data_IF_224109205807
#
_entry.id   IF_224109205807
#
_cell.length_a   1.000
_cell.length_b   1.000
_cell.length_c   1.000
_cell.angle_alpha   90.00
_cell.angle_beta   90.00
_cell.angle_gamma   90.00
#
_symmetry.space_group_name_H-M   'P 1'
#
loop_
_entity.id
_entity.type
_entity.pdbx_description
1 polymer ?
#
# COMPACT_ATOMS: atom_id res chain seq x y z
N UNK A 1 21.17 11.81 -8.32
CA UNK A 1 19.99 11.50 -8.54
C UNK A 1 19.09 9.82 -8.81
N UNK A 2 20.11 9.27 -9.20
CA UNK A 2 19.32 7.74 -8.92
C UNK A 2 18.69 7.32 -7.59
N UNK A 3 19.12 7.69 -6.45
CA UNK A 3 18.96 7.51 -5.50
C UNK A 3 16.99 8.27 -5.08
N UNK A 4 16.99 9.51 -6.23
CA UNK A 4 15.48 9.22 -5.66
C UNK A 4 14.56 8.80 -6.56
N UNK A 5 15.03 8.29 -7.82
CA UNK A 5 14.42 7.71 -8.91
C UNK A 5 14.19 6.38 -7.96
N UNK A 6 14.79 5.70 -7.05
CA UNK A 6 14.35 4.21 -6.39
C UNK A 6 13.49 4.33 -5.41
N UNK A 7 13.52 5.94 -4.58
CA UNK A 7 11.95 5.54 -3.40
C UNK A 7 10.63 5.50 -4.21
N UNK A 8 10.91 6.66 -5.12
CA UNK A 8 9.69 7.06 -5.97
C UNK A 8 9.20 6.04 -6.07
N UNK A 9 10.04 5.03 -7.18
CA UNK A 9 9.27 3.72 -8.22
C UNK A 9 9.22 2.64 -6.89
N UNK A 10 9.73 2.89 -5.87
CA UNK A 10 8.71 1.86 -4.79
C UNK A 10 7.88 2.40 -4.26
N UNK A 11 7.19 3.33 -3.92
CA UNK A 11 6.48 4.31 -3.13
C UNK A 11 5.03 3.71 -4.14
N UNK A 12 5.52 4.37 -6.00
CA UNK A 12 4.63 3.77 -6.55
C UNK A 12 4.50 2.57 -7.47
N UNK A 13 5.15 1.31 -6.69
CA UNK A 13 5.31 0.02 -7.47
C UNK A 13 4.13 -0.46 -6.07
N UNK A 14 4.46 0.02 -4.52
CA UNK A 14 3.12 -0.50 -3.62
C UNK A 14 1.91 -0.06 -3.83
N UNK A 15 2.42 1.64 -4.47
CA UNK A 15 1.04 2.08 -4.61
C UNK A 15 -0.07 1.04 -5.38
N UNK A 16 0.56 0.41 -6.77
CA UNK A 16 -0.27 -0.32 -7.54
C UNK A 16 -1.15 -1.42 -6.73
N UNK A 17 -1.24 -2.22 -5.67
CA UNK A 17 -1.94 -2.54 -4.97
C UNK A 17 -3.33 -1.98 -4.84
N UNK A 18 -3.24 -0.58 -3.77
CA UNK A 18 -4.35 -0.13 -3.53
C UNK A 18 -5.08 0.53 -4.18
N UNK A 19 -4.25 0.75 -5.58
CA UNK A 19 -4.84 1.25 -7.17
C UNK A 19 -5.77 0.58 -7.38
N UNK A 20 -5.50 -0.65 -8.10
CA UNK A 20 -5.57 -1.25 -9.03
C UNK A 20 -6.10 -2.72 -8.33
N UNK A 21 -5.99 -3.48 -7.11
CA UNK A 21 -6.73 -4.19 -6.49
C UNK A 21 -7.63 -3.67 -5.17
N UNK A 22 -7.74 -2.85 -5.10
CA UNK A 22 -8.57 -2.83 -3.80
C UNK A 22 -9.60 -1.55 -4.37
N UNK A 23 -8.86 -0.15 -4.72
CA UNK A 23 -10.21 0.91 -5.00
C UNK A 23 -10.99 1.26 -6.17
N UNK A 24 -11.00 0.05 -7.20
CA UNK A 24 -11.50 -0.11 -8.20
C UNK A 24 -12.92 -0.42 -7.33
N UNK A 25 -13.13 -1.31 -6.73
CA UNK A 25 -14.45 -1.91 -5.63
C UNK A 25 -15.08 -0.53 -5.03
N UNK A 26 -14.40 0.67 -5.06
CA UNK A 26 -15.03 1.73 -4.35
C UNK A 26 -15.33 2.80 -4.86
N UNK A 27 -15.31 2.31 -6.21
CA UNK A 27 -15.97 3.64 -7.42
C UNK A 27 -14.61 4.47 -7.71
N UNK A 28 -15.10 5.14 -8.49
CA UNK A 28 -14.12 6.26 -9.56
C UNK A 28 -13.75 7.27 -8.56
N UNK A 29 -15.41 8.05 -7.69
CA UNK A 29 -15.51 9.77 -7.61
C UNK A 29 -14.47 9.09 -6.27
N UNK A 30 -15.16 8.17 -5.64
CA UNK A 30 -14.36 7.70 -3.96
C UNK A 30 -12.75 7.25 -4.06
N UNK A 31 -12.05 7.00 -5.14
CA UNK A 31 -10.67 6.74 -5.64
C UNK A 31 -10.15 8.34 -5.91
N UNK A 32 -10.74 8.71 -6.34
CA UNK A 32 -10.71 10.53 -6.67
C UNK A 32 -10.60 11.12 -5.52
N UNK A 33 -11.53 11.42 -4.70
CA UNK A 33 -11.44 11.99 -3.58
C UNK A 33 -10.62 11.63 -2.20
N UNK A 34 -10.85 10.41 -1.87
CA UNK A 34 -10.32 9.33 -1.31
C UNK A 34 -8.73 10.18 -1.27
N UNK A 35 -8.15 9.40 -2.48
CA UNK A 35 -6.79 9.62 -3.37
C UNK A 35 -6.32 11.43 -2.72
N UNK A 36 -6.97 12.33 -3.21
CA UNK A 36 -6.96 13.81 -2.80
C UNK A 36 -6.29 13.80 -1.66
N UNK A 37 -7.06 13.72 -0.78
CA UNK A 37 -7.34 13.36 1.03
C UNK A 37 -5.91 12.65 1.39
N UNK A 38 -5.84 11.07 0.51
CA UNK A 38 -4.59 10.96 0.97
C UNK A 38 -3.07 11.45 1.06
N UNK A 39 -3.31 12.27 -0.49
CA UNK A 39 -1.76 12.49 -1.11
C UNK A 39 -1.80 13.96 -0.05
N UNK A 40 -3.18 15.20 0.26
CA UNK A 40 -2.71 16.29 0.88
C UNK A 40 -2.44 15.76 2.20
N UNK A 41 -2.70 14.82 3.37
CA UNK A 41 -2.30 14.51 4.13
C UNK A 41 -0.85 14.17 4.28
N UNK A 42 -0.85 13.52 3.39
CA UNK A 42 0.92 13.06 3.01
C UNK A 42 2.12 13.95 3.03
N UNK A 43 1.22 15.18 1.83
CA UNK A 43 2.26 16.26 1.23
C UNK A 43 2.30 17.44 2.95
N UNK A 44 1.07 17.25 3.57
CA UNK A 44 1.26 18.22 5.18
C UNK A 44 2.23 16.91 5.90
N UNK A 45 2.35 15.97 6.13
CA UNK A 45 3.13 15.32 6.87
C UNK A 45 4.78 15.23 6.46
N UNK A 46 4.94 15.62 5.00
CA UNK A 46 6.73 15.78 4.18
C UNK A 46 6.99 17.17 4.89
N UNK A 47 5.76 18.04 4.67
CA UNK A 47 6.28 19.36 5.35
C UNK A 47 6.91 19.90 6.67
N UNK A 48 5.66 18.87 7.32
CA UNK A 48 6.21 18.69 8.71
C UNK A 48 7.08 18.64 9.57
N UNK A 49 8.04 16.81 8.92
CA UNK A 49 9.20 16.54 8.59
C UNK A 49 9.95 17.04 8.49
N UNK A 50 10.00 18.25 7.60
CA UNK A 50 11.23 19.05 7.15
C UNK A 50 12.57 17.57 6.91
N UNK A 51 12.51 17.15 6.16
CA UNK A 51 13.27 15.85 6.15
C UNK A 51 13.97 15.41 6.61
N UNK A 52 13.55 14.93 8.73
CA UNK A 52 13.81 14.43 8.93
C UNK A 52 12.74 12.78 8.96
N UNK A 53 13.35 11.19 9.09
CA UNK A 53 12.57 9.95 9.60
C UNK A 53 11.70 10.33 10.38
N UNK A 54 10.08 10.07 9.99
CA UNK A 54 9.08 9.71 11.26
C UNK A 54 9.34 8.74 12.29
N UNK A 55 10.18 7.99 12.05
CA UNK A 55 10.53 6.61 12.97
C UNK A 55 11.41 7.67 13.89
N UNK A 56 12.72 8.51 13.82
CA UNK A 56 13.05 9.35 14.78
C UNK A 56 12.74 10.64 15.51
N UNK A 57 11.35 11.01 14.71
CA UNK A 57 10.85 11.82 15.19
C UNK A 57 9.44 11.13 16.71
N UNK A 58 8.95 10.49 16.17
CA UNK A 58 8.28 9.60 17.05
C UNK A 58 9.33 8.96 18.46
N UNK A 59 10.40 8.61 18.51
CA UNK A 59 11.20 8.12 19.20
C UNK A 59 11.36 9.12 20.25
N UNK A 60 11.09 10.21 20.12
CA UNK A 60 10.98 10.96 21.51
C UNK A 60 9.96 11.14 22.71
N UNK A 61 10.67 11.00 23.56
CA UNK A 61 9.80 11.14 24.89
C UNK A 61 8.82 9.49 25.43
N UNK A 62 8.09 9.31 26.41
CA UNK A 62 7.69 8.12 26.36
C UNK A 62 6.56 8.20 25.95
N UNK A 63 5.61 8.92 25.60
CA UNK A 63 4.12 8.90 24.74
C UNK A 63 4.91 8.66 23.29
N UNK A 64 6.05 9.03 22.84
CA UNK A 64 6.23 8.75 21.21
C UNK A 64 6.91 7.46 21.55
N UNK A 65 7.41 6.49 22.13
CA UNK A 65 7.85 5.64 22.28
C UNK A 65 6.77 4.53 22.39
N UNK A 66 5.83 5.05 23.38
CA UNK A 66 4.49 3.69 23.17
C UNK A 66 3.93 4.22 21.65
N UNK A 67 3.59 5.39 21.04
CA UNK A 67 3.15 5.30 19.74
C UNK A 67 3.91 4.89 18.83
N UNK A 68 5.08 4.71 18.72
CA UNK A 68 6.29 4.27 18.12
C UNK A 68 6.16 2.70 18.16
N UNK A 69 5.85 1.90 19.12
CA UNK A 69 5.41 0.41 19.33
C UNK A 69 4.14 -0.12 18.75
N UNK A 70 2.70 0.63 18.98
CA UNK A 70 1.73 0.45 18.51
C UNK A 70 1.52 0.64 16.59
N UNK A 71 2.25 1.43 16.26
CA UNK A 71 2.57 1.71 14.46
C UNK A 71 3.15 0.84 14.19
N UNK A 72 4.11 0.40 15.02
CA UNK A 72 4.97 -0.75 14.70
C UNK A 72 3.72 -2.20 14.49
N UNK A 73 3.49 -2.64 15.49
CA UNK A 73 2.65 -3.48 14.95
C UNK A 73 1.14 -3.12 14.29
N UNK A 74 0.81 -1.61 14.27
CA UNK A 74 -0.49 -1.61 12.98
C UNK A 74 0.59 -2.15 11.74
N UNK A 75 1.55 -1.56 11.49
CA UNK A 75 2.56 -1.73 10.35
C UNK A 75 2.59 -3.20 9.86
N UNK A 76 3.26 -4.22 10.89
CA UNK A 76 3.22 -5.21 10.58
C UNK A 76 1.90 -5.96 10.52
N UNK A 77 1.05 -5.88 11.03
CA UNK A 77 -0.69 -6.09 10.76
C UNK A 77 -1.00 -6.21 9.30
N UNK A 78 -0.68 -4.81 8.53
CA UNK A 78 -0.96 -4.31 7.36
C UNK A 78 0.12 -5.29 6.48
N UNK A 79 1.20 -5.73 6.91
CA UNK A 79 1.87 -5.99 6.29
C UNK A 79 0.95 -7.59 6.21
N UNK A 80 0.57 -8.51 6.34
CA UNK A 80 0.02 -9.76 7.09
C UNK A 80 -1.21 -9.23 5.84
N UNK A 81 -1.73 -8.25 6.19
CA UNK A 81 -3.37 -7.86 5.30
C UNK A 81 -2.88 -7.97 3.85
N UNK A 82 -1.63 -7.15 3.62
CA UNK A 82 -1.65 -6.91 2.56
C UNK A 82 -0.98 -8.44 1.66
N UNK A 83 -0.06 -9.06 2.55
CA UNK A 83 0.39 -10.65 1.85
C UNK A 83 -1.02 -11.70 1.62
N UNK A 84 -1.80 -11.40 2.77
CA UNK A 84 -3.10 -12.13 2.50
C UNK A 84 -3.81 -11.87 1.27
N UNK A 85 -3.83 -10.44 0.81
CA UNK A 85 -4.74 -10.34 -0.10
C UNK A 85 -4.26 -10.34 -1.57
N UNK A 86 -2.60 -10.83 -1.85
CA UNK A 86 -2.41 -11.23 -2.75
C UNK A 86 -2.92 -12.62 -3.11
N UNK A 87 -3.81 -13.02 -2.31
CA UNK A 87 -4.30 -14.43 -2.72
C UNK A 87 -5.66 -13.82 -3.70
N UNK A 88 -5.98 -13.14 -3.90
CA UNK A 88 -6.89 -12.47 -5.19
C UNK A 88 -6.34 -12.41 -6.54
N UNK A 89 -5.00 -12.25 -6.31
CA UNK A 89 -3.93 -12.18 -7.76
C UNK A 89 -4.46 -13.80 -8.43
N UNK A 90 -4.42 -14.72 -7.44
CA UNK A 90 -5.09 -16.02 -7.88
C UNK A 90 -6.45 -16.87 -7.57
N UNK A 91 -7.44 -16.61 -8.13
CA UNK A 91 -9.00 -16.74 -7.38
C UNK A 91 -9.16 -18.37 -7.32
N UNK A 92 -8.09 -18.89 -8.35
CA UNK A 92 -8.57 -20.97 -8.58
C UNK A 92 -7.82 -21.26 -7.16
N UNK A 93 -7.01 -20.52 -6.45
CA UNK A 93 -6.24 -20.96 -5.38
C UNK A 93 -6.44 -20.24 -4.03
N UNK A 94 -7.64 -19.29 -4.17
CA UNK A 94 -8.07 -18.58 -3.23
C UNK A 94 -8.06 -18.93 -1.95
N UNK A 95 -8.29 -20.62 -1.71
CA UNK A 95 -8.38 -20.95 -0.29
C UNK A 95 -6.65 -21.87 -0.11
N UNK A 96 -5.92 -21.56 -0.75
CA UNK A 96 -4.68 -21.71 -0.35
C UNK A 96 -3.63 -20.67 0.80
N UNK A 97 -3.42 -20.77 1.55
CA UNK A 97 -2.23 -19.99 2.50
C UNK A 97 -1.27 -19.54 2.06
N UNK A 98 -0.94 -20.59 0.57
CA UNK A 98 0.63 -20.48 0.46
C UNK A 98 1.35 -19.67 -0.76
N UNK A 99 0.46 -19.05 -1.26
CA UNK A 99 0.90 -17.80 -1.91
C UNK A 99 0.64 -16.41 -1.04
N UNK A 100 0.23 -16.22 -0.03
CA UNK A 100 0.36 -15.07 1.30
C UNK A 100 1.64 -15.57 2.10
N UNK A 101 2.01 -16.86 2.38
CA UNK A 101 2.78 -17.03 3.40
C UNK A 101 4.10 -16.83 2.38
N UNK A 102 4.29 -17.62 1.19
CA UNK A 102 5.58 -17.22 0.23
C UNK A 102 5.87 -15.66 0.32
N UNK A 103 4.86 -14.80 -0.14
CA UNK A 103 4.78 -13.42 -0.45
C UNK A 103 5.52 -12.81 1.21
N UNK A 104 4.92 -12.88 2.32
CA UNK A 104 5.53 -12.75 3.47
C UNK A 104 7.05 -12.77 3.42
N UNK A 105 7.10 -14.01 3.04
CA UNK A 105 8.65 -15.00 3.94
C UNK A 105 9.21 -14.19 2.50
N UNK A 106 9.45 -14.24 1.36
CA UNK A 106 10.09 -13.27 0.08
C UNK A 106 10.12 -11.81 1.21
N UNK A 107 9.39 -11.39 1.08
CA UNK A 107 9.10 -9.54 1.62
C UNK A 107 9.79 -9.56 3.12
N UNK A 108 9.72 -10.08 4.14
CA UNK A 108 10.17 -10.28 5.27
C UNK A 108 11.95 -10.49 5.02
N UNK A 109 12.57 -11.12 4.47
CA UNK A 109 13.98 -11.79 3.64
C UNK A 109 14.23 -10.23 3.27
N UNK A 110 13.27 -10.08 1.83
CA UNK A 110 13.60 -8.80 0.98
C UNK A 110 14.19 -7.42 2.43
N UNK A 111 13.18 -6.93 3.26
CA UNK A 111 13.62 -6.58 4.15
C UNK A 111 14.66 -6.45 5.09
N UNK A 112 15.45 -7.55 4.98
CA UNK A 112 16.83 -7.67 5.64
C UNK A 112 17.71 -7.55 4.80
N UNK A 113 17.29 -7.06 3.61
CA UNK A 113 18.47 -6.35 2.68
C UNK A 113 18.53 -5.27 2.70
N UNK A 114 17.18 -4.19 3.54
CA UNK A 114 17.33 -2.85 3.17
C UNK A 114 16.60 -2.30 2.27
N UNK A 115 16.39 -0.98 2.71
CA UNK A 115 15.62 -0.45 1.69
C UNK A 115 16.25 0.14 0.09
N UNK A 116 17.08 0.10 -0.01
CA UNK A 116 17.87 -0.03 -1.36
C UNK A 116 17.76 -0.49 -2.14
N UNK A 117 17.97 -2.03 -1.66
CA UNK A 117 17.71 -3.62 -2.41
C UNK A 117 16.57 -3.11 -3.25
N UNK A 118 15.45 -3.17 -2.20
CA UNK A 118 14.23 -3.14 -2.91
C UNK A 118 13.61 -2.28 -3.68
N UNK A 119 14.28 -1.12 -3.22
CA UNK A 119 14.71 0.66 -4.48
C UNK A 119 14.69 -0.08 -5.65
N UNK A 120 15.66 -0.47 -5.71
CA UNK A 120 16.35 -1.18 -7.30
C UNK A 120 15.17 -1.93 -8.11
N UNK A 121 15.11 -3.10 -7.46
CA UNK A 121 13.73 -4.42 -7.54
C UNK A 121 12.16 -3.11 -8.29
N UNK A 122 11.68 -2.61 -7.23
CA UNK A 122 10.93 -1.70 -7.34
C UNK A 122 11.10 -0.53 -9.07
N UNK A 123 12.20 0.01 -8.82
CA UNK A 123 12.61 0.45 -10.22
C UNK A 123 12.64 -0.04 -11.66
N UNK A 124 12.96 -1.19 -11.19
CA UNK A 124 13.03 -1.93 -12.66
C UNK A 124 11.29 -2.67 -12.72
N UNK A 125 10.68 -2.86 -11.66
CA UNK A 125 9.18 -3.38 -11.44
C UNK A 125 8.25 -1.85 -12.66
N UNK A 126 8.74 -1.18 -11.74
CA UNK A 126 7.39 0.25 -12.46
C UNK A 126 7.30 0.35 -13.57
N UNK A 127 8.45 0.58 -14.41
CA UNK A 127 7.83 0.17 -15.84
C UNK A 127 7.14 -0.70 -16.80
N UNK A 128 7.13 -2.10 -16.02
CA UNK A 128 6.26 -2.78 -16.36
C UNK A 128 4.95 -3.13 -16.32
N UNK A 129 4.73 -2.69 -14.85
CA UNK A 129 3.72 -2.42 -14.31
C UNK A 129 3.03 -1.31 -15.13
N UNK A 130 3.59 -0.65 -15.05
CA UNK A 130 2.57 0.59 -15.87
C UNK A 130 2.44 0.15 -17.25
N UNK A 131 3.05 0.04 -18.14
CA UNK A 131 2.93 -1.07 -19.43
C UNK A 131 1.80 -1.76 -19.81
N UNK A 132 1.83 -3.21 -18.57
CA UNK A 132 1.13 -3.80 -18.10
C UNK A 132 -0.87 -3.30 -18.06
N UNK A 133 -0.49 -2.27 -16.72
CA UNK A 133 -1.62 -1.57 -16.68
C UNK A 133 -2.52 -0.78 -17.24
N UNK A 134 -1.34 -0.20 -17.93
CA UNK A 134 -1.73 0.62 -19.22
C UNK A 134 -2.44 -0.03 -20.30
N UNK A 135 -1.52 -0.66 -20.88
CA UNK A 135 -2.54 -1.59 -21.98
C UNK A 135 -3.84 -2.39 -21.74
N UNK A 136 -3.97 -2.61 -20.20
CA UNK A 136 -5.48 -3.16 -20.11
C UNK A 136 -6.40 -1.98 -19.90
N UNK A 137 -6.19 -0.80 -19.28
CA UNK A 137 -6.93 0.86 -19.43
C UNK A 137 -7.13 1.56 -20.49
N UNK A 138 -6.05 1.11 -22.05
CA UNK A 138 -6.15 1.30 -23.25
C UNK A 138 -7.36 0.38 -24.09
N UNK A 139 -6.94 -0.99 -24.03
CA UNK A 139 -7.86 -2.06 -24.20
C UNK A 139 -9.17 -2.14 -24.00
N UNK A 140 -9.44 -1.80 -22.58
CA UNK A 140 -10.74 -1.65 -21.89
C UNK A 140 -11.87 -0.37 -22.58
N UNK A 141 -10.98 0.57 -22.97
CA UNK A 141 -11.61 1.96 -23.30
C UNK A 141 -13.15 1.35 -24.52
N UNK A 142 -12.41 0.68 -25.33
CA UNK A 142 -13.38 -0.06 -26.45
C UNK A 142 -14.75 -0.87 -25.72
N UNK A 143 -15.00 -1.04 -24.66
CA UNK A 143 -15.61 -1.90 -24.14
C UNK A 143 -16.23 -0.56 -23.06
N UNK A 144 -16.11 0.35 -22.93
CA UNK A 144 -16.84 1.19 -22.20
C UNK A 144 -18.08 1.80 -22.27
N UNK A 145 -19.26 1.93 -21.29
CA UNK A 145 -20.30 1.84 -21.60
C UNK A 145 -20.18 3.64 -20.63
N UNK A 146 -20.60 4.42 -21.05
CA UNK A 146 -20.52 5.83 -20.82
C UNK A 146 -21.77 5.59 -19.63
N UNK A 147 -23.00 5.27 -19.62
CA UNK A 147 -24.19 4.98 -18.61
C UNK A 147 -23.82 4.32 -17.72
N UNK A 148 -22.49 3.74 -17.35
CA UNK A 148 -22.49 2.91 -16.26
C UNK A 148 -21.06 3.79 -15.52
N UNK A 149 -20.64 4.69 -15.71
CA UNK A 149 -19.83 5.47 -15.61
C UNK A 149 -20.60 6.72 -14.56
N UNK A 150 -22.26 6.46 -14.12
CA UNK A 150 -22.40 7.86 -13.16
C UNK A 150 -22.07 7.18 -11.71
N UNK A 151 -21.42 8.22 -10.83
CA UNK A 151 -20.83 8.52 -9.62
C UNK A 151 -21.70 7.34 -9.17
N UNK A 152 -21.23 6.71 -8.51
CA UNK A 152 -21.63 5.47 -7.19
C UNK A 152 -20.54 5.43 -6.42
N UNK A 153 -20.65 6.66 -5.53
CA UNK A 153 -19.75 6.57 -4.40
C UNK A 153 -20.81 6.97 -3.05
N UNK A 154 -20.08 6.16 -2.24
CA UNK A 154 -20.61 6.33 -0.97
C UNK A 154 -19.43 7.12 0.07
N UNK A 155 -19.92 8.61 1.11
CA UNK A 155 -18.67 8.53 1.86
C UNK A 155 -17.82 7.39 2.59
N UNK A 156 -18.18 6.94 2.95
CA UNK A 156 -17.43 5.21 4.11
C UNK A 156 -16.55 4.31 2.19
N UNK A 157 -16.70 4.58 0.90
CA UNK A 157 -15.83 4.17 -0.20
C UNK A 157 -14.63 5.53 -0.09
N UNK A 158 -14.76 6.74 0.02
CA UNK A 158 -13.86 7.21 -0.26
C UNK A 158 -13.01 7.18 1.12
N UNK A 159 -13.53 7.63 2.10
CA UNK A 159 -12.63 6.91 3.52
C UNK A 159 -11.57 5.83 3.60
N UNK A 160 -12.43 4.74 2.81
CA UNK A 160 -11.81 3.66 2.39
C UNK A 160 -10.42 3.55 1.48
N UNK A 161 -10.87 4.73 0.19
CA UNK A 161 -9.65 4.74 -0.54
C UNK A 161 -8.75 5.56 -0.19
N UNK A 162 -8.71 6.62 0.86
CA UNK A 162 -8.45 7.29 1.72
C UNK A 162 -7.10 6.04 2.05
N UNK A 163 -7.54 5.50 3.36
CA UNK A 163 -6.96 4.48 4.08
C UNK A 163 -5.93 3.69 3.10
N UNK A 164 -6.25 3.10 2.09
CA UNK A 164 -5.81 2.45 1.24
C UNK A 164 -4.38 2.87 0.74
N UNK A 165 -4.55 4.28 -0.27
CA UNK A 165 -3.68 5.08 -0.72
C UNK A 165 -2.63 5.72 0.27
N UNK A 166 -3.21 6.12 1.44
CA UNK A 166 -2.07 6.23 2.66
C UNK A 166 -1.08 5.20 2.88
N UNK A 167 -1.42 3.58 2.53
CA UNK A 167 -0.58 2.46 2.95
C UNK A 167 1.23 3.27 2.20
N UNK A 168 1.31 3.52 0.79
CA UNK A 168 2.99 3.83 0.45
C UNK A 168 3.17 4.76 1.33
N UNK A 169 2.59 5.85 2.16
CA UNK A 169 3.12 6.74 2.87
C UNK A 169 4.09 6.26 4.18
N UNK A 170 4.02 4.99 4.36
CA UNK A 170 4.96 3.52 5.42
C UNK A 170 6.82 4.38 4.67
N UNK A 171 6.60 4.71 3.86
CA UNK A 171 7.85 5.01 3.06
C UNK A 171 8.20 6.35 4.18
N UNK A 172 7.39 7.60 4.67
CA UNK A 172 7.76 8.57 5.44
C UNK A 172 8.61 7.93 6.68
N UNK A 173 8.49 6.45 6.90
CA UNK A 173 8.92 6.24 8.29
C UNK A 173 11.14 5.64 7.72
N UNK A 174 10.66 5.44 6.56
CA UNK A 174 11.87 5.34 6.10
C UNK A 174 13.05 6.33 6.31
N UNK A 175 14.41 6.09 6.33
CA UNK A 175 15.23 7.39 5.86
C UNK A 175 15.12 8.12 4.90
N UNK A 176 14.89 9.37 5.49
CA UNK A 176 14.37 10.13 3.93
C UNK A 176 15.40 10.55 3.68
N UNK A 177 16.02 10.48 2.04
CA UNK A 177 16.84 11.04 1.35
C UNK A 177 16.21 12.24 0.27
N UNK A 178 16.83 13.42 0.47
CA UNK A 178 16.65 14.31 0.39
C UNK A 178 15.62 14.50 -1.19
N UNK A 179 14.23 14.99 -1.49
CA UNK A 179 13.69 15.20 -2.57
C UNK A 179 12.99 14.04 -3.24
N UNK A 180 12.64 13.00 -2.14
CA UNK A 180 11.54 12.11 -2.79
C UNK A 180 10.36 12.35 -2.32
N UNK A 181 8.85 13.14 -3.34
CA UNK A 181 8.19 13.33 -2.76
C UNK A 181 6.69 12.07 -2.58
N UNK A 182 6.44 11.04 -1.38
CA UNK A 182 5.76 10.52 -1.04
C UNK A 182 4.22 10.85 -1.63
N UNK A 183 3.72 11.97 -1.20
CA UNK A 183 2.54 12.63 -1.86
C UNK A 183 2.42 12.83 -3.55
N UNK A 184 3.26 13.15 -3.77
CA UNK A 184 3.54 13.10 -5.51
C UNK A 184 3.48 11.85 -6.16
N UNK A 185 4.01 10.51 -5.80
CA UNK A 185 3.05 9.44 -5.71
C UNK A 185 2.49 9.23 -5.40
N UNK A 186 1.62 9.35 -4.44
CA UNK A 186 0.20 9.32 -3.84
C UNK A 186 -0.69 9.66 -5.10
N UNK A 187 -0.29 10.78 -5.25
CA UNK A 187 -1.28 11.62 -6.29
C UNK A 187 -1.30 10.88 -7.65
N UNK A 188 -0.34 10.36 -8.02
CA UNK A 188 -0.43 9.77 -9.34
C UNK A 188 -1.15 8.32 -8.90
N UNK A 189 -0.73 7.47 -7.84
CA UNK A 189 -1.63 6.48 -7.82
C UNK A 189 -3.23 6.83 -7.70
N UNK A 190 -3.49 7.53 -6.70
CA UNK A 190 -5.01 8.07 -7.04
C UNK A 190 -5.37 8.08 -8.35
N UNK A 191 -4.76 9.07 -8.94
CA UNK A 191 -5.00 9.13 -10.28
C UNK A 191 -5.49 7.77 -11.63
N UNK A 192 -4.21 6.87 -11.12
CA UNK A 192 -4.44 5.31 -11.84
C UNK A 192 -5.45 4.73 -11.17
N UNK A 193 -6.13 5.16 -9.78
CA UNK A 193 -6.56 4.11 -9.10
C UNK A 193 -8.49 4.81 -9.26
N UNK A 194 -7.98 5.71 -9.50
CA UNK A 194 -9.58 6.59 -10.47
C UNK A 194 -9.83 5.86 -11.58
N UNK A 195 -8.92 5.81 -12.32
CA UNK A 195 -8.67 5.59 -13.91
C UNK A 195 -9.02 3.78 -14.44
N UNK A 196 -8.26 3.22 -13.23
CA UNK A 196 -8.74 1.52 -12.94
C UNK A 196 -10.75 1.62 -12.53
N UNK A 197 -10.80 2.20 -11.67
CA UNK A 197 -11.98 2.27 -11.34
C UNK A 197 -13.19 2.69 -12.04
N UNK A 198 -12.98 3.42 -12.38
CA UNK A 198 -13.95 4.47 -13.76
C UNK A 198 -13.85 3.42 -15.06
N UNK A 199 -12.68 2.82 -15.69
CA UNK A 199 -12.43 1.30 -16.37
C UNK A 199 -13.57 0.43 -16.05
N UNK A 200 -13.22 0.12 -14.97
CA UNK A 200 -14.17 -1.31 -14.28
C UNK A 200 -15.33 -1.06 -14.41
N UNK A 201 -15.94 0.35 -13.49
CA UNK A 201 -17.43 -0.20 -13.45
C UNK A 201 -18.10 0.01 -14.82
N UNK A 202 -17.38 1.12 -15.99
CA UNK A 202 -17.71 0.91 -17.28
C UNK A 202 -17.67 0.01 -18.46
N UNK A 203 -16.96 -1.11 -17.83
CA UNK A 203 -17.12 -2.53 -18.23
C UNK A 203 -17.82 -3.55 -17.91
N UNK A 204 -17.54 -3.43 -16.31
CA UNK A 204 -18.23 -4.80 -15.44
C UNK A 204 -19.64 -4.74 -15.03
N UNK A 205 -20.59 -2.87 -15.05
CA UNK A 205 -21.48 -2.84 -14.52
C UNK A 205 -21.36 -2.44 -13.15
N UNK A 206 -21.77 -1.57 -12.31
CA UNK A 206 -22.07 -1.36 -10.96
C UNK A 206 -21.73 -2.60 -10.10
N UNK A 207 -22.59 -3.71 -9.89
CA UNK A 207 -22.46 -4.61 -9.22
C UNK A 207 -21.15 -5.75 -8.94
N UNK A 208 -21.08 -5.48 -11.00
CA UNK A 208 -19.49 -6.00 -10.98
C UNK A 208 -18.32 -5.67 -10.32
N UNK A 209 -18.32 -4.24 -10.97
CA UNK A 209 -17.12 -3.48 -10.02
C UNK A 209 -16.84 -3.71 -8.75
N UNK A 210 -18.04 -4.06 -7.87
CA UNK A 210 -18.26 -4.23 -6.37
C UNK A 210 -17.42 -5.74 -6.09
N UNK A 211 -17.23 -6.60 -7.04
CA UNK A 211 -16.29 -7.81 -6.91
C UNK A 211 -14.77 -7.54 -6.27
N UNK A 212 -14.48 -8.34 -5.97
CA UNK A 212 -13.22 -8.29 -4.53
C UNK A 212 -12.59 -8.30 -5.70
N UNK A 213 -12.25 -8.69 -6.87
CA UNK A 213 -10.77 -8.79 -7.98
C UNK A 213 -11.25 -8.55 -9.32
N UNK A 214 -12.44 -7.72 -9.18
CA UNK A 214 -12.98 -6.49 -10.33
C UNK A 214 -11.83 -6.34 -11.63
N UNK A 215 -10.88 -5.33 -11.06
CA UNK A 215 -9.68 -5.72 -11.99
C UNK A 215 -9.37 -6.86 -12.61
N UNK A 216 -9.32 -7.18 -11.99
CA UNK A 216 -8.63 -8.94 -12.77
C UNK A 216 -10.16 -9.83 -13.64
N UNK A 217 -10.99 -9.18 -13.31
CA UNK A 217 -12.09 -9.86 -13.96
C UNK A 217 -12.12 -8.92 -15.94
N UNK A 218 -12.09 -7.38 -15.48
CA UNK A 218 -11.49 -6.75 -16.73
C UNK A 218 -10.51 -7.37 -17.56
N UNK A 219 -9.27 -7.60 -16.55
CA UNK A 219 -8.32 -8.29 -17.68
C UNK A 219 -8.75 -9.72 -18.42
N UNK A 220 -9.17 -10.17 -17.85
CA UNK A 220 -9.73 -11.38 -18.63
C UNK A 220 -10.85 -11.38 -19.66
N UNK A 221 -11.23 -9.92 -19.79
CA UNK A 221 -12.56 -9.87 -20.76
C UNK A 221 -11.94 -8.95 -21.61
N UNK A 222 -10.16 -8.49 -21.89
CA UNK A 222 -10.09 -7.77 -23.13
C UNK A 222 -9.37 -8.91 -23.63
N UNK A 223 -9.36 -9.33 -25.04
CA UNK A 223 -8.84 -10.08 -25.64
C UNK A 223 -7.84 -8.83 -26.76
N UNK A 224 -6.20 -9.13 -26.96
CA UNK A 224 -5.83 -8.62 -28.32
C UNK A 224 -5.93 -9.21 -29.08
N UNK A 225 -6.38 -8.38 -30.24
CA UNK A 225 -5.93 -9.25 -31.81
C UNK A 225 -6.69 -10.18 -31.62
N UNK A 226 -7.49 -11.27 -30.68
CA UNK A 226 -8.02 -12.41 -30.74
C UNK A 226 -6.30 -13.71 -30.40
N UNK A 227 -5.62 -12.96 -30.54
CA UNK A 227 -3.97 -13.86 -30.27
C UNK A 227 -3.75 -14.13 -28.71
N UNK A 228 -3.66 -12.96 -27.97
CA UNK A 228 -3.57 -12.67 -26.64
C UNK A 228 -4.82 -13.04 -25.83
N UNK A 229 -5.12 -13.84 -25.16
CA UNK A 229 -6.66 -14.51 -24.56
C UNK A 229 -6.25 -14.54 -23.26
N UNK A 230 -5.08 -14.59 -22.60
CA UNK A 230 -4.68 -14.95 -21.22
C UNK A 230 -3.86 -13.60 -20.75
N UNK A 231 -4.05 -12.35 -20.39
CA UNK A 231 -3.66 -11.50 -20.12
C UNK A 231 -3.54 -11.56 -18.64
N UNK A 232 -4.69 -12.11 -17.90
CA UNK A 232 -4.98 -12.53 -16.56
C UNK A 232 -3.59 -13.04 -15.69
N UNK A 233 -2.69 -13.82 -16.70
CA UNK A 233 -1.46 -14.43 -15.78
C UNK A 233 -0.54 -13.33 -15.56
N UNK A 234 -0.14 -12.41 -16.54
CA UNK A 234 0.29 -11.31 -16.25
C UNK A 234 -0.17 -9.98 -15.44
N UNK A 235 -1.18 -9.90 -15.15
CA UNK A 235 -1.72 -9.02 -14.00
C UNK A 235 -1.62 -9.70 -12.92
N UNK A 236 -1.58 -10.95 -12.90
CA UNK A 236 -1.38 -11.98 -11.66
C UNK A 236 -0.64 -11.38 -11.04
N UNK A 237 0.78 -11.62 -12.17
CA UNK A 237 2.05 -11.41 -11.73
C UNK A 237 2.49 -10.34 -11.36
N UNK A 238 1.54 -8.79 -12.40
CA UNK A 238 1.88 -7.81 -11.72
C UNK A 238 1.15 -7.34 -10.36
N UNK A 239 0.22 -8.21 -10.04
CA UNK A 239 -0.37 -7.78 -8.69
C UNK A 239 0.58 -8.51 -7.85
N UNK A 240 0.94 -9.61 -8.04
CA UNK A 240 1.84 -10.13 -6.69
C UNK A 240 3.20 -9.43 -6.40
N UNK A 241 3.82 -8.96 -7.70
CA UNK A 241 5.00 -7.92 -7.90
C UNK A 241 4.81 -7.21 -6.73
N UNK A 242 3.80 -6.18 -7.18
CA UNK A 242 3.04 -5.05 -6.08
C UNK A 242 2.95 -5.02 -5.09
N UNK A 243 2.41 -6.22 -4.45
CA UNK A 243 1.46 -6.81 -3.22
C UNK A 243 3.21 -7.33 -2.65
N UNK A 244 4.05 -7.57 -3.51
CA UNK A 244 6.05 -7.76 -2.48
C UNK A 244 5.94 -6.48 -2.15
N UNK A 245 6.39 -5.78 -3.14
CA UNK A 245 6.69 -4.41 -2.83
C UNK A 245 6.06 -3.36 -1.93
N UNK A 246 4.77 -3.67 -1.80
CA UNK A 246 4.14 -2.92 -0.32
C UNK A 246 4.28 -3.76 0.91
N UNK A 247 4.09 -5.12 0.74
CA UNK A 247 4.70 -5.77 1.82
C UNK A 247 5.78 -5.49 2.60
N UNK A 248 6.83 -5.61 1.69
CA UNK A 248 8.11 -5.16 2.14
C UNK A 248 8.31 -4.01 2.62
N UNK A 249 7.65 -2.80 1.95
CA UNK A 249 7.95 -1.36 2.07
C UNK A 249 7.14 -1.53 3.93
N UNK A 250 6.04 -2.17 4.31
CA UNK A 250 5.56 -2.02 5.30
C UNK A 250 6.39 -2.63 6.78
N UNK A 251 6.95 -3.55 6.12
CA UNK A 251 7.87 -4.63 6.74
C UNK A 251 9.20 -3.72 7.37
N UNK A 252 9.82 -2.85 6.11
CA UNK A 252 10.99 -1.57 6.39
C UNK A 252 10.67 -0.47 7.57
N UNK A 253 9.16 -0.23 7.33
CA UNK A 253 8.64 1.01 7.94
C UNK A 253 8.59 0.41 9.77
N UNK A 254 8.38 -0.90 9.76
CA UNK A 254 7.89 -1.46 10.96
C UNK A 254 9.37 -1.41 11.38
N UNK A 255 10.16 -2.35 11.00
CA UNK A 255 11.81 -2.35 11.07
C UNK A 255 12.45 -1.08 11.57
N UNK A 256 12.46 -0.22 11.12
CA UNK A 256 12.80 1.20 11.51
C UNK A 256 12.29 1.26 12.59
N UNK A 257 11.26 1.63 12.90
CA UNK A 257 10.16 1.45 14.48
C UNK A 257 11.22 1.00 15.51
N UNK A 258 11.14 0.02 15.23
CA UNK A 258 11.84 -0.93 16.06
C UNK A 258 12.84 -0.71 16.40
N UNK A 259 13.62 -0.97 15.61
CA UNK A 259 15.06 -0.76 15.51
C UNK A 259 15.15 1.11 16.48
N UNK A 260 14.57 1.87 16.02
CA UNK A 260 14.33 2.80 17.18
C UNK A 260 14.10 2.91 18.04
N UNK A 261 13.41 1.74 18.76
CA UNK A 261 12.68 1.87 20.06
C UNK A 261 13.61 0.76 21.13
N UNK A 262 14.35 0.00 20.15
CA UNK A 262 14.88 -1.14 21.47
C UNK A 262 16.37 -1.08 20.81
N UNK A 263 17.29 -1.59 21.92
CA UNK A 263 18.59 -1.62 21.62
C UNK A 263 18.97 -3.16 20.63
N UNK A 264 19.53 -3.24 19.65
CA UNK A 264 19.94 -4.16 18.46
C UNK A 264 19.83 -5.66 19.09
N UNK A 265 20.27 -6.17 20.07
CA UNK A 265 19.98 -7.75 20.52
C UNK A 265 18.73 -8.00 20.94
N UNK A 266 18.09 -6.98 21.37
CA UNK A 266 16.37 -7.67 21.71
C UNK A 266 15.83 -7.26 20.08
N UNK A 267 15.80 -6.44 19.59
CA UNK A 267 14.94 -6.28 18.18
C UNK A 267 15.85 -7.62 17.22
N UNK A 268 16.58 -8.77 17.00
CA UNK A 268 16.16 -9.56 16.80
C UNK A 268 15.59 -10.57 17.29
N UNK A 269 15.51 -10.89 18.41
CA UNK A 269 14.45 -12.10 19.11
C UNK A 269 13.24 -11.38 18.64
N UNK A 270 12.82 -10.19 19.12
CA UNK A 270 11.18 -9.63 18.59
C UNK A 270 11.17 -9.92 17.34
N UNK A 271 12.04 -9.25 15.94
CA UNK A 271 11.80 -9.92 14.51
C UNK A 271 11.59 -10.98 13.98
N UNK A 272 12.28 -12.78 14.68
CA UNK A 272 11.97 -13.44 14.18
C UNK A 272 10.88 -14.31 15.42
N UNK A 273 10.74 -13.73 16.02
CA UNK A 273 9.49 -14.25 16.96
C UNK A 273 7.71 -13.93 16.19
N UNK A 274 8.21 -12.14 15.73
CA UNK A 274 6.76 -11.56 14.76
C UNK A 274 6.68 -12.44 13.66
N UNK A 275 7.82 -12.90 12.48
CA UNK A 275 8.32 -13.81 11.63
C UNK A 275 7.22 -14.96 11.60
N UNK A 276 7.79 -15.98 12.50
CA UNK A 276 6.91 -16.97 12.45
C UNK A 276 5.81 -16.81 12.94
N UNK A 277 5.41 -15.73 14.14
CA UNK A 277 3.70 -15.55 14.51
C UNK A 277 3.17 -15.29 13.27
N UNK A 278 3.76 -14.51 12.67
CA UNK A 278 2.82 -13.87 10.97
C UNK A 278 2.49 -14.84 10.29
N UNK A 279 4.11 -15.35 10.13
CA UNK A 279 3.58 -17.20 9.42
C UNK A 279 2.27 -18.09 9.90
N UNK A 280 2.97 -18.07 10.90
CA UNK A 280 1.46 -19.32 11.79
C UNK A 280 -0.13 -18.61 11.65
N UNK A 281 -0.03 -17.22 11.64
CA UNK A 281 -1.56 -16.39 11.51
C UNK A 281 -1.84 -16.75 10.36
N UNK A 282 -0.94 -16.24 9.12
CA UNK A 282 -1.76 -16.36 7.45
C UNK A 282 -1.65 -18.18 7.38
N UNK A 283 -1.33 -18.90 7.80
CA UNK A 283 -1.57 -20.21 7.57
C UNK A 283 -2.77 -20.71 8.28
N UNK A 284 -3.38 -20.22 8.88
CA UNK A 284 -5.02 -19.96 9.82
C UNK A 284 -6.39 -20.28 8.53
N UNK A 285 -6.70 -21.06 8.14
CA UNK A 285 -7.56 -20.61 7.33
C UNK A 285 -9.14 -19.95 7.43
N UNK A 286 -9.09 -18.69 8.21
CA UNK A 286 -10.30 -18.34 8.74
C UNK A 286 -10.79 -17.26 7.98
N UNK A 287 -11.80 -16.89 7.77
CA UNK A 287 -12.55 -15.90 7.16
C UNK A 287 -12.20 -14.17 8.21
N UNK A 288 -12.43 -14.92 9.81
CA UNK A 288 -12.00 -13.95 10.61
C UNK A 288 -10.52 -13.55 10.80
N UNK A 289 -9.86 -14.40 10.09
CA UNK A 289 -8.30 -13.71 10.05
C UNK A 289 -8.02 -12.66 9.66
N UNK A 290 -9.08 -12.38 8.25
CA UNK A 290 -9.16 -11.44 7.44
C UNK A 290 -9.76 -10.20 7.69
N UNK A 291 -11.05 -10.19 9.24
CA UNK A 291 -11.72 -9.26 9.83
C UNK A 291 -10.27 -8.59 10.41
N UNK A 292 -9.86 -9.66 11.57
CA UNK A 292 -8.52 -9.01 12.36
C UNK A 292 -7.55 -8.39 11.89
N UNK A 293 -6.78 -8.55 10.58
CA UNK A 293 -6.50 -8.02 9.93
C UNK A 293 -6.72 -6.36 9.57
N UNK A 294 -7.98 -6.27 8.94
CA UNK A 294 -8.66 -5.25 8.70
C UNK A 294 -8.34 -4.43 9.71
N UNK A 295 -8.71 -4.33 10.89
CA UNK A 295 -9.00 -4.15 12.26
C UNK A 295 -7.70 -3.89 12.86
N UNK A 296 -6.31 -4.58 13.06
CA UNK A 296 -4.82 -4.10 12.73
C UNK A 296 -4.73 -2.80 11.67
N UNK A 297 -4.89 -3.34 10.72
CA UNK A 297 -5.00 -2.20 9.33
C UNK A 297 -5.32 -0.62 9.59
N UNK A 298 -6.91 -1.30 10.30
CA UNK A 298 -6.91 0.53 10.50
C UNK A 298 -6.61 1.07 11.94
N UNK A 299 -6.33 -0.25 13.25
CA UNK A 299 -5.63 0.35 14.14
C UNK A 299 -4.87 1.38 13.92
N UNK A 300 -3.39 0.65 12.78
CA UNK A 300 -2.17 0.81 12.67
C UNK A 300 -2.41 2.57 11.68
N UNK A 301 -3.43 2.71 11.23
CA UNK A 301 -3.67 3.88 10.24
C UNK A 301 -3.86 4.73 11.23
N UNK A 302 -4.60 4.77 11.90
CA UNK A 302 -5.25 5.58 12.96
C UNK A 302 -3.73 5.91 14.23
N UNK A 303 -3.15 5.06 14.61
CA UNK A 303 -2.36 5.33 15.15
C UNK A 303 -0.86 5.69 14.28
N UNK A 304 -0.61 5.40 12.79
CA UNK A 304 0.28 6.43 12.01
C UNK A 304 -0.32 8.11 12.14
N UNK A 305 -1.50 8.35 11.44
CA UNK A 305 -2.47 9.48 12.07
C UNK A 305 -1.96 10.30 13.22
N UNK A 306 -2.13 9.45 14.44
CA UNK A 306 -2.08 10.28 15.98
C UNK A 306 -0.67 10.84 16.27
N UNK A 307 0.53 9.61 15.24
CA UNK A 307 1.68 9.72 15.34
C UNK A 307 2.09 11.28 14.57
N UNK A 308 1.50 11.56 13.48
CA UNK A 308 1.80 12.36 12.75
C UNK A 308 0.94 13.78 12.91
N UNK A 309 -0.19 13.66 13.94
CA UNK A 309 -0.82 15.01 14.32
C UNK A 309 -0.19 15.22 15.68
N UNK A 310 0.63 13.89 16.49
CA UNK A 310 1.79 14.59 17.60
C UNK A 310 2.95 15.25 17.57
N UNK A 311 3.48 14.85 16.17
CA UNK A 311 4.85 14.98 15.41
C UNK A 311 4.46 16.68 14.92
N UNK A 312 3.55 17.02 14.71
CA UNK A 312 2.62 18.33 14.07
C UNK A 312 3.03 19.38 15.30
N UNK A 313 2.00 18.87 16.21
CA UNK A 313 1.95 19.83 17.39
C UNK A 313 3.11 19.91 18.14
N UNK A 314 4.18 18.71 18.46
CA UNK A 314 5.11 19.55 19.42
C UNK A 314 6.09 20.46 18.72
N UNK A 315 5.56 20.57 17.06
CA UNK A 315 6.62 21.68 16.32
C UNK A 315 5.96 23.00 16.33
N UNK A 316 5.04 23.11 17.20
CA UNK A 316 3.77 24.25 16.64
C UNK A 316 4.48 25.58 18.33
N UNK A 317 4.55 24.46 19.31
CA UNK A 317 5.08 24.73 20.68
C UNK A 317 6.51 24.74 20.67
N UNK A 318 7.63 23.96 19.95
CA UNK A 318 9.07 24.75 19.49
C UNK A 318 9.22 26.18 19.00
N UNK A 319 8.31 26.21 18.38
CA UNK A 319 8.03 27.45 17.56
C UNK A 319 7.93 28.57 18.63
N UNK A 320 6.80 28.40 19.14
CA UNK A 320 6.35 29.44 20.10
C UNK A 320 7.33 29.50 21.43
N UNK A 321 8.35 28.61 21.56
CA UNK A 321 9.53 28.72 22.46
C UNK A 321 10.55 29.48 21.91
N UNK A 322 10.68 29.66 21.07
CA UNK A 322 12.25 30.76 19.47
C UNK A 322 11.56 31.81 19.40
N UNK A 323 9.99 31.90 19.50
CA UNK A 323 9.94 33.62 18.93
C UNK A 323 9.49 34.32 19.87
#
# INVERSE_FOLDING_TARGET
MLKRRKSFALTLTAAAVPAFGLCPSLGWAGALLGGAAAAWILNRTERALRGRSLAKAAACGAVGRAAAAVSALGLFGLALWAAGRSRLAFPETAGSPLAAALIFALSFWAARSGAEAVGRCAAVLLPLLAVLYGVILVFSLSQLRLSWLLPTGTPRAGLRACASLLLPGAALFLRREDGVSVSRGTAIAALAAAAAAAVTAGTLSPPGAAARAAFLTVSRSVSILGVIQRFEALISGAMLMSGFCLCTLLLLAARELLDSLAPKKSSAAVKTSAFAAGLIFLWLPTPETFRLTGVTAICGGVACAFLLFVVSKNKSQKNEENA
#
